data_IF_369876403647
#
_entry.id   IF_369876403647
#
_cell.length_a   1.000
_cell.length_b   1.000
_cell.length_c   1.000
_cell.angle_alpha   90.00
_cell.angle_beta   90.00
_cell.angle_gamma   90.00
#
_symmetry.space_group_name_H-M   'P 1'
#
loop_
_entity.id
_entity.type
_entity.pdbx_description
1 polymer ?
#
# COMPACT_ATOMS: atom_id res chain seq x y z
N UNK A 1 -0.16 -7.05 11.05
CA UNK A 1 1.25 -5.67 11.65
C UNK A 1 2.60 -6.16 10.62
N UNK A 2 2.53 -7.13 11.21
CA UNK A 2 3.88 -8.35 10.30
C UNK A 2 3.99 -7.70 8.74
N UNK A 3 3.29 -7.85 7.86
CA UNK A 3 2.96 -6.97 6.60
C UNK A 3 3.77 -5.93 6.70
N UNK A 4 3.00 -4.91 6.97
CA UNK A 4 3.17 -3.49 7.81
C UNK A 4 4.85 -3.28 8.24
N UNK A 5 4.91 -3.63 8.82
CA UNK A 5 6.67 -3.79 9.46
C UNK A 5 7.78 -3.87 8.34
N UNK A 6 7.38 -5.30 7.57
CA UNK A 6 7.89 -5.39 6.63
C UNK A 6 8.69 -4.32 5.36
N UNK A 7 6.67 -3.85 5.40
CA UNK A 7 7.01 -2.85 4.23
C UNK A 7 7.81 -1.73 4.39
N UNK A 8 6.81 -1.62 5.30
CA UNK A 8 7.65 -0.25 6.17
C UNK A 8 9.33 -0.32 5.59
N UNK A 9 9.84 -0.80 6.68
CA UNK A 9 11.38 -1.03 6.25
C UNK A 9 12.19 -0.99 5.23
N UNK A 10 11.18 -1.79 3.93
CA UNK A 10 11.46 -1.99 2.46
C UNK A 10 11.28 -0.58 1.98
N UNK A 11 10.40 0.17 1.82
CA UNK A 11 10.18 1.27 1.40
C UNK A 11 10.62 2.27 2.12
N UNK A 12 11.54 2.70 3.39
CA UNK A 12 12.56 3.41 4.02
C UNK A 12 13.45 2.98 3.00
N UNK A 13 13.99 1.87 3.15
CA UNK A 13 15.33 1.65 2.34
C UNK A 13 15.27 1.93 1.03
N UNK A 14 14.36 1.92 0.56
CA UNK A 14 14.16 2.30 -0.90
C UNK A 14 14.19 3.71 -1.52
N UNK A 15 14.11 4.18 -0.32
CA UNK A 15 13.91 5.36 -0.26
C UNK A 15 12.64 6.31 -0.85
N UNK A 16 11.58 5.41 -1.17
CA UNK A 16 10.38 5.81 -1.60
C UNK A 16 9.14 5.18 -0.40
N UNK A 17 9.48 6.07 0.90
CA UNK A 17 8.99 6.16 2.28
C UNK A 17 7.19 6.58 1.53
N UNK A 18 6.07 5.81 2.08
CA UNK A 18 4.55 5.98 2.06
C UNK A 18 4.44 6.56 3.29
N UNK A 19 3.34 7.49 3.70
CA UNK A 19 2.79 8.02 5.16
C UNK A 19 2.27 6.92 5.60
N UNK A 20 2.86 7.22 6.91
CA UNK A 20 2.24 5.93 7.78
C UNK A 20 0.61 5.00 7.82
N UNK A 21 -0.40 5.61 7.49
CA UNK A 21 -1.76 5.62 7.28
C UNK A 21 -1.43 5.56 6.01
N UNK A 22 -1.33 5.85 5.40
CA UNK A 22 -1.28 5.32 3.53
C UNK A 22 -1.03 3.73 3.35
N UNK A 23 0.25 3.39 4.29
CA UNK A 23 1.17 1.87 4.07
C UNK A 23 -0.15 1.47 4.93
N UNK A 24 -0.85 1.86 6.31
CA UNK A 24 -1.43 0.56 7.16
C UNK A 24 -3.03 0.48 6.45
N UNK A 25 -3.15 1.32 5.40
CA UNK A 25 -4.57 1.12 4.88
C UNK A 25 -4.20 0.07 3.72
N UNK A 26 -2.68 -0.03 3.14
CA UNK A 26 -2.71 -0.82 1.88
C UNK A 26 -2.21 -1.82 2.12
N UNK A 27 -1.87 -2.10 3.89
CA UNK A 27 -1.00 -3.36 3.96
C UNK A 27 -2.55 -4.13 4.49
N UNK A 28 -3.66 -3.18 5.20
CA UNK A 28 -4.68 -3.79 5.78
C UNK A 28 -5.44 -4.38 4.29
N UNK A 29 -5.59 -4.06 3.05
CA UNK A 29 -6.58 -4.26 1.68
C UNK A 29 -5.85 -5.90 1.80
N UNK A 30 -4.14 -5.88 1.60
CA UNK A 30 -3.45 -7.10 1.31
C UNK A 30 -3.76 -8.70 2.41
N UNK A 31 -3.64 -8.10 3.41
CA UNK A 31 -3.93 -8.91 4.82
C UNK A 31 -5.49 -9.49 4.78
N UNK A 32 -6.17 -8.35 4.48
CA UNK A 32 -7.88 -8.97 4.08
C UNK A 32 -8.18 -9.64 2.70
N UNK A 33 -7.55 -9.64 1.73
CA UNK A 33 -7.27 -10.12 0.07
C UNK A 33 -8.48 -9.29 -0.21
N UNK A 34 -8.50 -7.85 -0.33
CA UNK A 34 -9.46 -6.84 -0.51
C UNK A 34 -8.83 -5.91 -1.68
N UNK A 35 -9.46 -5.55 -2.30
CA UNK A 35 -8.65 -4.17 -3.45
C UNK A 35 -8.97 -3.24 -3.46
N UNK A 36 -8.04 -2.32 -3.21
CA UNK A 36 -7.79 -1.28 -2.69
C UNK A 36 -8.55 -0.41 -3.83
N UNK A 37 -9.90 0.38 -3.61
CA UNK A 37 -10.44 1.36 -4.47
C UNK A 37 -9.66 2.76 -4.33
N UNK A 38 -9.11 3.30 -5.09
CA UNK A 38 -8.53 4.92 -5.23
C UNK A 38 -7.91 5.74 -6.31
N UNK A 39 -8.31 6.97 -6.35
CA UNK A 39 -7.79 7.68 -7.51
C UNK A 39 -6.05 7.86 -7.77
N UNK A 40 -5.55 7.43 -6.35
CA UNK A 40 -3.97 7.42 -6.34
C UNK A 40 -3.43 6.63 -6.54
N UNK A 41 -3.59 5.92 -7.63
CA UNK A 41 -2.90 4.07 -7.54
C UNK A 41 -1.81 4.21 -7.38
N UNK A 42 -0.95 5.13 -8.47
CA UNK A 42 0.23 4.99 -8.62
C UNK A 42 1.20 5.43 -7.30
N UNK A 43 0.44 6.14 -6.41
CA UNK A 43 1.06 6.28 -4.60
C UNK A 43 1.53 4.66 -4.01
N UNK A 44 -0.31 3.95 -4.10
CA UNK A 44 -0.27 3.06 -3.43
C UNK A 44 0.54 1.37 -4.17
N UNK A 45 1.03 1.46 -5.57
CA UNK A 45 1.83 1.08 -6.40
C UNK A 45 3.08 0.57 -5.48
N UNK A 46 3.66 1.27 -5.04
CA UNK A 46 4.94 0.96 -4.20
C UNK A 46 4.60 0.16 -2.94
N UNK A 47 3.38 -0.38 -2.54
CA UNK A 47 3.42 -1.63 -1.82
C UNK A 47 3.25 -2.95 -2.65
N UNK A 48 4.06 -4.12 -2.24
CA UNK A 48 4.34 -5.46 -2.98
C UNK A 48 3.09 -6.18 -2.52
N UNK A 49 2.20 -6.48 -3.69
CA UNK A 49 1.45 -7.37 -3.95
C UNK A 49 -0.10 -6.53 -3.86
N UNK A 50 -0.29 -5.52 -3.88
CA UNK A 50 -1.37 -4.76 -4.04
C UNK A 50 -2.17 -4.66 -5.11
N UNK A 51 -3.82 -5.12 -4.37
CA UNK A 51 -4.47 -4.93 -6.01
C UNK A 51 -5.31 -3.67 -5.71
N UNK A 52 -4.98 -2.55 -7.12
CA UNK A 52 -5.78 -1.20 -6.70
C UNK A 52 -6.73 -1.31 -8.18
N UNK A 53 -7.82 -0.62 -8.09
CA UNK A 53 -9.24 -0.06 -8.59
C UNK A 53 -9.14 1.26 -8.62
N UNK A 54 -9.33 2.23 -9.67
CA UNK A 54 -9.50 3.70 -9.69
C UNK A 54 -11.27 2.96 -10.41
N UNK A 55 -12.54 3.74 -10.16
CA UNK A 55 -13.69 3.97 -10.31
C UNK A 55 -14.22 4.86 -10.75
N UNK A 56 -13.57 6.19 -11.29
CA UNK A 56 -13.85 7.72 -10.96
C UNK A 56 -12.77 8.09 -12.07
N UNK A 57 -11.82 7.38 -12.94
CA UNK A 57 -11.13 7.95 -14.58
C UNK A 57 -12.14 6.90 -15.44
#
# INVERSE_FOLDING_TARGET
>A
MELFAKEKARLEKAGTRLDVIDLLIGCSAIANKMILVTRNGKHFERIQGIQIENWID
#
